data_IF_710637801766
#
_entry.id   IF_710637801766
#
_cell.length_a   1.000
_cell.length_b   1.000
_cell.length_c   1.000
_cell.angle_alpha   90.00
_cell.angle_beta   90.00
_cell.angle_gamma   90.00
#
_symmetry.space_group_name_H-M   'P 1'
#
loop_
_entity.id
_entity.type
_entity.pdbx_description
1 polymer ?
#
# COMPACT_ATOMS: atom_id res chain seq x y z
N UNK A 1 -8.88 -32.32 -19.45
CA UNK A 1 -9.33 -30.85 -19.78
C UNK A 1 -8.05 -30.62 -20.64
N UNK A 2 -7.79 -30.48 -21.06
CA UNK A 2 -5.90 -30.08 -21.51
C UNK A 2 -5.59 -28.49 -20.87
N UNK A 3 -4.45 -28.92 -20.23
CA UNK A 3 -3.63 -27.44 -20.06
C UNK A 3 -3.30 -26.37 -20.57
N UNK A 4 -3.69 -25.71 -20.35
CA UNK A 4 -3.33 -24.21 -21.52
C UNK A 4 -2.36 -23.75 -20.59
N UNK A 5 -1.14 -23.33 -21.67
CA UNK A 5 0.56 -23.17 -21.42
C UNK A 5 0.65 -21.11 -21.60
N UNK A 6 0.57 -20.59 -20.54
CA UNK A 6 0.97 -19.13 -20.28
C UNK A 6 1.44 -18.34 -21.30
N UNK A 7 2.29 -18.77 -22.14
CA UNK A 7 3.26 -18.37 -23.19
C UNK A 7 2.69 -18.51 -24.19
N UNK A 8 1.04 -19.08 -24.40
CA UNK A 8 0.57 -18.73 -25.52
C UNK A 8 -0.85 -17.86 -25.75
N UNK A 9 -0.76 -17.09 -24.56
CA UNK A 9 -1.34 -15.17 -24.61
C UNK A 9 -0.57 -14.35 -24.92
N UNK A 10 -1.03 -13.93 -26.39
CA UNK A 10 -0.26 -12.58 -26.12
C UNK A 10 0.19 -11.80 -25.12
N UNK A 11 1.28 -11.46 -24.91
CA UNK A 11 1.55 -10.43 -24.01
C UNK A 11 1.53 -8.83 -24.43
N UNK A 12 0.66 -8.08 -23.30
CA UNK A 12 0.70 -6.81 -23.93
C UNK A 12 1.68 -5.88 -23.43
N UNK A 13 2.50 -5.37 -24.57
CA UNK A 13 3.71 -4.34 -23.77
C UNK A 13 2.97 -3.15 -22.87
N UNK A 14 3.24 -3.03 -22.04
CA UNK A 14 3.05 -1.77 -21.13
C UNK A 14 3.59 -0.60 -21.89
N UNK A 15 2.08 0.11 -21.82
CA UNK A 15 1.82 0.97 -22.70
C UNK A 15 2.77 2.52 -22.04
N UNK A 16 3.07 3.55 -22.14
CA UNK A 16 3.64 4.36 -21.66
C UNK A 16 2.28 5.72 -22.49
N UNK A 17 2.35 6.58 -21.48
CA UNK A 17 1.11 7.92 -22.20
C UNK A 17 1.39 8.93 -21.61
N UNK A 18 1.74 10.28 -23.09
CA UNK A 18 2.41 11.26 -23.05
C UNK A 18 1.10 12.03 -22.68
N UNK A 19 1.54 12.90 -21.79
CA UNK A 19 0.25 14.06 -20.78
C UNK A 19 1.16 15.75 -20.89
N UNK A 20 0.40 16.54 -21.91
CA UNK A 20 1.05 17.55 -21.98
C UNK A 20 0.21 18.66 -20.68
N UNK A 21 0.97 19.45 -20.16
CA UNK A 21 1.02 20.48 -19.41
C UNK A 21 1.49 21.85 -19.70
N UNK A 22 0.57 22.71 -19.89
CA UNK A 22 1.06 24.11 -20.15
C UNK A 22 1.76 24.99 -19.28
N UNK A 23 2.41 25.56 -19.24
CA UNK A 23 2.94 26.64 -17.63
C UNK A 23 2.28 28.11 -18.65
N UNK A 24 2.61 28.57 -17.21
CA UNK A 24 1.91 29.89 -17.55
C UNK A 24 2.97 30.76 -18.36
N UNK A 25 3.76 30.82 -18.90
CA UNK A 25 5.04 30.78 -20.05
C UNK A 25 4.23 30.76 -21.47
N UNK A 26 3.35 29.80 -21.28
CA UNK A 26 2.72 29.63 -22.72
C UNK A 26 3.90 28.18 -23.32
N UNK A 27 5.08 27.83 -21.56
CA UNK A 27 5.58 26.33 -22.71
C UNK A 27 4.69 25.10 -22.21
N UNK A 28 5.35 23.73 -23.43
CA UNK A 28 5.08 22.64 -22.78
C UNK A 28 5.90 21.34 -21.79
N UNK A 29 5.39 21.16 -20.99
CA UNK A 29 5.98 20.35 -19.91
C UNK A 29 5.66 19.07 -20.71
N UNK A 30 6.12 18.40 -20.67
CA UNK A 30 5.85 16.66 -20.99
C UNK A 30 5.80 15.72 -19.98
N UNK A 31 4.66 15.33 -19.50
CA UNK A 31 5.09 14.43 -18.93
C UNK A 31 4.99 13.04 -19.30
N UNK A 32 5.47 11.56 -19.04
CA UNK A 32 5.75 10.69 -19.69
C UNK A 32 5.09 9.60 -18.34
N UNK A 33 3.97 8.85 -18.72
CA UNK A 33 2.71 8.00 -17.62
C UNK A 33 2.98 6.55 -17.98
N UNK A 34 3.83 5.75 -16.90
CA UNK A 34 3.29 3.92 -17.28
C UNK A 34 2.30 3.71 -17.12
N UNK A 35 1.52 3.18 -18.21
CA UNK A 35 0.10 3.25 -17.60
C UNK A 35 -0.09 1.85 -16.53
N UNK A 36 0.35 1.04 -16.61
CA UNK A 36 0.73 -0.35 -15.87
C UNK A 36 1.95 -0.66 -14.87
N UNK A 37 2.23 -0.47 -13.62
CA UNK A 37 3.26 -1.09 -13.34
C UNK A 37 3.00 -2.26 -13.06
N UNK A 38 4.47 -2.65 -12.82
CA UNK A 38 4.79 -4.59 -12.41
C UNK A 38 4.55 -4.77 -11.24
N UNK A 39 3.92 -5.80 -10.88
CA UNK A 39 3.25 -6.48 -9.62
C UNK A 39 4.29 -6.26 -8.73
N UNK A 40 5.94 -6.37 -8.48
CA UNK A 40 6.92 -6.44 -8.05
C UNK A 40 6.70 -4.32 -7.22
N UNK A 41 6.79 -3.72 -8.33
CA UNK A 41 6.46 -2.36 -7.94
C UNK A 41 5.20 -1.79 -6.96
N UNK A 42 4.14 -2.39 -8.00
CA UNK A 42 3.24 -2.46 -6.95
C UNK A 42 3.08 -2.78 -5.20
N UNK A 43 3.07 -3.77 -5.05
CA UNK A 43 3.44 -4.69 -3.85
C UNK A 43 4.62 -3.54 -2.81
N UNK A 44 5.68 -2.81 -3.32
CA UNK A 44 6.50 -2.00 -2.85
C UNK A 44 5.83 -0.78 -2.60
N UNK A 45 5.23 -0.01 -3.18
CA UNK A 45 4.35 0.83 -3.19
C UNK A 45 3.39 0.63 -1.86
N UNK A 46 2.38 -0.42 -2.30
CA UNK A 46 1.23 -0.62 -1.23
C UNK A 46 2.23 -1.27 -0.03
N UNK A 47 3.38 -1.69 0.46
CA UNK A 47 4.21 -2.11 1.66
C UNK A 47 4.67 -0.29 2.37
N UNK A 48 5.25 0.09 1.51
CA UNK A 48 5.55 1.81 1.53
C UNK A 48 4.47 2.57 2.63
N UNK A 49 2.74 2.10 1.65
CA UNK A 49 1.84 2.48 2.22
C UNK A 49 1.29 2.58 3.87
N UNK A 50 1.37 1.36 3.50
CA UNK A 50 0.54 0.65 4.58
C UNK A 50 1.66 0.23 6.04
N UNK A 51 3.54 0.37 5.66
CA UNK A 51 4.29 0.34 6.61
C UNK A 51 4.29 2.19 7.09
N UNK A 52 4.10 3.21 6.50
CA UNK A 52 3.89 4.54 6.88
C UNK A 52 2.42 4.79 7.39
N UNK A 53 1.42 4.13 7.33
CA UNK A 53 0.32 4.11 8.04
C UNK A 53 0.57 3.38 9.74
N UNK A 54 0.93 2.26 9.27
CA UNK A 54 0.72 1.37 10.72
C UNK A 54 1.92 1.61 12.06
N UNK A 55 3.09 2.11 11.51
CA UNK A 55 3.90 2.42 12.17
C UNK A 55 3.65 4.08 13.14
N UNK A 56 2.65 4.54 12.87
CA UNK A 56 2.48 5.78 13.32
C UNK A 56 1.74 5.06 14.49
N UNK A 57 1.86 5.11 15.83
CA UNK A 57 1.36 5.08 17.41
C UNK A 57 -0.24 5.17 17.34
N UNK A 58 -0.85 5.68 16.55
CA UNK A 58 -2.02 6.18 16.12
C UNK A 58 -3.38 5.20 15.91
N UNK A 59 -3.82 3.93 16.36
CA UNK A 59 -4.93 2.94 16.00
C UNK A 59 -6.06 3.30 15.67
N UNK A 60 -5.83 4.76 14.75
CA UNK A 60 -6.57 5.00 14.19
C UNK A 60 -6.51 5.17 12.62
N UNK A 61 -7.31 4.18 11.81
CA UNK A 61 -7.45 4.29 10.38
C UNK A 61 -7.89 5.51 9.72
N UNK A 62 -6.98 6.43 9.31
CA UNK A 62 -7.30 7.55 8.35
C UNK A 62 -6.97 7.80 6.91
N UNK A 63 -8.15 7.46 6.15
CA UNK A 63 -8.44 6.98 5.14
C UNK A 63 -7.88 7.61 4.40
N UNK A 64 -7.84 9.01 4.38
CA UNK A 64 -7.68 10.51 4.05
C UNK A 64 -5.73 10.23 3.86
N UNK A 65 -5.21 9.91 4.86
CA UNK A 65 -3.89 10.05 4.77
C UNK A 65 -3.57 8.38 3.49
N UNK A 66 -3.86 7.60 4.00
CA UNK A 66 -3.84 6.67 2.94
C UNK A 66 -3.82 6.62 1.57
N UNK A 67 -4.84 7.82 1.46
CA UNK A 67 -5.32 7.91 -0.40
C UNK A 67 -3.99 9.00 -0.52
N UNK A 68 -3.81 9.89 0.27
CA UNK A 68 -2.77 10.48 0.15
C UNK A 68 -1.70 10.15 -0.66
N UNK A 69 -1.63 9.35 0.53
CA UNK A 69 -0.02 8.32 0.03
C UNK A 69 -0.09 7.82 -1.24
N UNK A 70 -0.89 7.14 -1.43
CA UNK A 70 -1.79 6.19 -2.58
C UNK A 70 -1.62 6.72 -4.23
N UNK A 71 -2.01 8.31 -4.47
CA UNK A 71 -1.56 8.83 -4.90
C UNK A 71 -0.24 9.72 -5.15
N UNK A 72 0.71 10.13 -4.16
CA UNK A 72 1.92 10.64 -4.37
C UNK A 72 2.73 9.16 -4.85
N UNK A 73 2.78 8.48 -4.00
CA UNK A 73 3.51 6.98 -4.79
C UNK A 73 3.02 6.60 -6.14
N UNK A 74 1.74 6.84 -6.42
CA UNK A 74 1.23 6.37 -7.74
C UNK A 74 1.84 6.84 -8.87
N UNK A 75 1.82 8.27 -8.23
CA UNK A 75 2.54 9.34 -9.30
C UNK A 75 4.02 9.01 -9.64
N UNK A 76 4.87 9.19 -8.17
CA UNK A 76 6.29 8.83 -8.57
C UNK A 76 6.51 7.86 -9.05
N UNK A 77 6.13 6.97 -8.72
CA UNK A 77 6.29 5.28 -9.75
C UNK A 77 5.92 5.32 -11.34
N UNK A 78 4.73 6.19 -11.69
CA UNK A 78 4.24 5.85 -13.04
C UNK A 78 5.09 7.28 -13.61
N UNK A 79 5.73 8.61 -13.35
CA UNK A 79 6.28 9.08 -14.25
C UNK A 79 7.12 9.14 -14.52
N UNK A 80 7.96 10.79 -14.72
CA UNK A 80 8.96 11.07 -14.99
C UNK A 80 9.18 12.44 -13.98
N UNK A 81 8.05 12.51 -13.11
CA UNK A 81 8.14 13.94 -12.31
C UNK A 81 9.14 13.21 -11.18
N UNK A 82 9.89 14.05 -10.77
CA UNK A 82 10.65 14.24 -9.54
C UNK A 82 10.26 14.69 -8.34
N UNK A 83 9.79 13.80 -7.67
CA UNK A 83 9.13 13.97 -5.98
C UNK A 83 10.56 14.09 -5.22
N UNK A 84 10.67 14.98 -4.58
CA UNK A 84 11.66 14.97 -3.00
C UNK A 84 10.83 14.04 -1.86
N UNK A 85 11.31 13.49 -1.42
CA UNK A 85 10.60 12.68 -0.36
C UNK A 85 11.20 13.36 1.48
N UNK A 86 11.83 14.54 1.24
CA UNK A 86 11.81 15.32 2.43
C UNK A 86 10.59 16.27 2.57
N UNK A 87 9.45 16.42 1.48
CA UNK A 87 8.68 17.40 1.47
C UNK A 87 7.31 16.71 2.03
N UNK A 88 7.17 17.30 2.82
CA UNK A 88 5.54 17.36 3.85
C UNK A 88 4.46 16.62 2.76
N UNK A 89 3.97 15.41 3.26
CA UNK A 89 3.19 15.02 2.35
C UNK A 89 1.76 15.42 2.16
N UNK A 90 1.48 16.68 2.61
CA UNK A 90 0.31 17.31 2.75
C UNK A 90 0.22 18.89 1.47
N UNK A 91 1.24 19.34 1.72
CA UNK A 91 2.08 20.39 0.99
C UNK A 91 2.05 19.35 -0.21
N UNK A 92 3.20 18.29 -0.43
CA UNK A 92 3.11 18.00 -1.91
C UNK A 92 1.74 17.57 -2.58
N UNK A 93 1.04 17.13 -2.25
CA UNK A 93 -0.64 16.87 -2.39
C UNK A 93 -1.43 18.59 -2.51
N UNK A 94 -1.41 19.17 -1.84
CA UNK A 94 -1.99 20.03 -2.51
C UNK A 94 -0.69 20.76 -3.87
N UNK A 95 0.36 20.83 -3.99
CA UNK A 95 0.86 21.04 -4.61
C UNK A 95 0.02 20.42 -6.05
N UNK A 96 0.33 19.41 -6.01
CA UNK A 96 0.53 18.49 -7.21
C UNK A 96 -1.72 18.63 -7.43
N UNK A 97 -2.35 19.13 -6.56
CA UNK A 97 -3.74 19.19 -6.94
C UNK A 97 -3.87 20.58 -7.95
N UNK A 98 -3.25 21.66 -7.17
CA UNK A 98 -3.56 22.79 -7.77
C UNK A 98 -2.70 23.03 -8.96
N UNK A 99 -1.84 22.42 -9.46
CA UNK A 99 -1.14 21.75 -11.19
C UNK A 99 -1.37 21.14 -11.75
N UNK A 100 -3.27 20.80 -11.13
CA UNK A 100 -4.03 19.64 -11.80
C UNK A 100 -2.87 18.06 -12.16
N UNK A 101 -1.87 17.63 -12.08
CA UNK A 101 -1.27 16.58 -11.84
C UNK A 101 -2.16 16.00 -11.47
N UNK A 102 -2.57 15.33 -10.12
CA UNK A 102 -3.48 14.29 -9.65
C UNK A 102 -4.67 13.91 -10.62
N UNK A 103 -5.39 14.71 -11.33
CA UNK A 103 -6.53 14.88 -12.63
C UNK A 103 -6.11 14.15 -13.67
N UNK A 104 -5.29 15.00 -14.01
CA UNK A 104 -4.69 14.87 -15.55
C UNK A 104 -4.07 12.99 -15.81
N UNK A 105 -3.25 12.71 -14.60
CA UNK A 105 -2.23 11.52 -14.66
C UNK A 105 -3.30 10.36 -13.78
N UNK A 106 -3.68 10.12 -13.16
CA UNK A 106 -3.63 8.86 -12.20
C UNK A 106 -4.98 8.16 -13.37
N UNK A 107 -5.79 8.95 -13.61
CA UNK A 107 -6.52 8.26 -14.54
C UNK A 107 -5.74 7.46 -15.69
N UNK A 108 -4.85 7.27 -16.11
CA UNK A 108 -4.00 6.47 -16.86
C UNK A 108 -2.95 5.53 -16.48
N UNK A 109 -3.38 5.68 -15.06
CA UNK A 109 -2.02 4.21 -14.04
C UNK A 109 -2.98 3.53 -13.26
N UNK A 110 -2.30 2.73 -12.69
CA UNK A 110 -3.29 1.78 -11.44
C UNK A 110 -3.40 2.01 -10.30
N UNK A 111 -3.32 3.26 -10.23
CA UNK A 111 -3.89 3.83 -8.46
C UNK A 111 -5.20 3.57 -7.70
N UNK A 112 -6.27 2.69 -8.52
CA UNK A 112 -7.38 2.38 -8.56
C UNK A 112 -7.21 1.17 -7.59
N UNK A 113 -5.97 0.52 -8.47
CA UNK A 113 -5.70 -1.23 -8.06
C UNK A 113 -5.35 -1.10 -6.56
N UNK A 114 -4.29 -0.37 -6.72
CA UNK A 114 -3.02 0.49 -5.53
C UNK A 114 -3.90 0.51 -4.39
N UNK A 115 -4.81 1.71 -4.57
CA UNK A 115 -5.30 2.19 -3.19
C UNK A 115 -6.19 1.07 -2.64
N UNK A 116 -7.35 0.60 -3.50
CA UNK A 116 -7.86 -1.38 -3.04
C UNK A 116 -7.16 -1.74 -2.02
N UNK A 117 -6.01 -2.43 -2.60
CA UNK A 117 -5.13 -3.57 -1.94
C UNK A 117 -4.69 -2.49 -0.91
N UNK A 118 -4.57 -1.39 -0.65
CA UNK A 118 -3.51 -0.92 0.59
C UNK A 118 -4.78 -0.68 1.59
N UNK A 119 -6.25 -0.15 0.98
CA UNK A 119 -7.12 -0.44 2.09
C UNK A 119 -7.29 -1.54 2.43
N UNK A 120 -7.14 -2.58 1.85
CA UNK A 120 -7.36 -3.89 1.96
C UNK A 120 -6.44 -4.86 3.11
N UNK A 121 -5.13 -4.46 2.57
CA UNK A 121 -4.11 -4.60 3.62
C UNK A 121 -4.36 -4.05 5.23
N UNK A 122 -4.52 -2.59 4.73
CA UNK A 122 -4.61 -1.79 6.68
C UNK A 122 -5.53 -2.53 7.09
N UNK A 123 -7.08 -2.88 6.51
CA UNK A 123 -8.12 -3.27 7.34
C UNK A 123 -7.81 -4.33 7.78
N UNK A 124 -7.02 -5.34 7.52
CA UNK A 124 -6.74 -6.89 8.14
C UNK A 124 -5.64 -6.06 9.01
N UNK A 125 -4.83 -5.75 8.62
CA UNK A 125 -3.90 -5.49 9.72
C UNK A 125 -4.30 -4.34 11.42
N UNK A 126 -4.74 -3.71 11.10
CA UNK A 126 -6.02 -2.80 12.37
C UNK A 126 -6.97 -3.93 12.72
N UNK A 127 -7.37 -4.82 12.40
CA UNK A 127 -8.32 -6.38 12.63
C UNK A 127 -7.27 -7.19 13.44
N UNK A 128 -6.49 -7.46 12.86
CA UNK A 128 -5.29 -8.35 13.66
C UNK A 128 -5.15 -7.64 14.75
N UNK A 129 -4.41 -6.46 14.68
CA UNK A 129 -3.92 -5.52 16.10
C UNK A 129 -4.64 -5.43 16.91
N UNK A 130 -6.42 -5.08 16.78
CA UNK A 130 -6.98 -4.41 17.45
C UNK A 130 -7.65 -6.40 18.79
N UNK A 131 -7.65 -7.45 17.49
CA UNK A 131 -7.87 -8.73 18.45
C UNK A 131 -6.54 -9.05 18.94
N UNK A 132 -5.39 -8.99 18.84
CA UNK A 132 -4.01 -9.08 19.72
C UNK A 132 -4.18 -8.28 20.92
N UNK A 133 -4.58 -7.36 20.97
CA UNK A 133 -4.49 -6.22 21.94
C UNK A 133 -5.50 -6.71 22.88
N UNK A 134 -6.73 -6.94 22.33
CA UNK A 134 -7.89 -7.20 23.22
C UNK A 134 -7.46 -8.64 24.02
N UNK A 135 -6.75 -9.41 23.48
CA UNK A 135 -6.10 -10.85 23.90
C UNK A 135 -5.00 -10.47 24.80
N UNK A 136 -4.15 -9.56 24.91
CA UNK A 136 -3.28 -9.18 25.95
C UNK A 136 -3.65 -8.50 26.68
N UNK A 137 -4.83 -7.53 26.88
CA UNK A 137 -5.22 -7.04 28.08
C UNK A 137 -5.80 -8.10 28.86
N UNK A 138 -7.01 -9.09 27.99
CA UNK A 138 -7.04 -10.27 28.68
C UNK A 138 -6.65 -11.23 29.42
N UNK A 139 -5.02 -11.14 28.93
CA UNK A 139 -4.32 -12.10 29.20
C UNK A 139 -3.67 -11.65 30.70
N UNK A 140 -3.92 -10.10 30.99
CA UNK A 140 -3.42 -9.60 31.67
C UNK A 140 -4.45 -8.92 33.33
N UNK A 141 -5.30 -9.10 32.39
CA UNK A 141 -6.97 -9.73 33.25
C UNK A 141 -7.40 -10.58 33.82
N UNK A 142 -6.96 -11.83 33.34
CA UNK A 142 -6.74 -13.16 33.43
C UNK A 142 -5.61 -13.54 34.65
N UNK A 143 -5.67 -14.20 35.80
CA UNK A 143 -4.94 -14.48 36.73
C UNK A 143 -4.88 -15.62 36.73
N UNK A 144 -5.04 -16.44 36.07
CA UNK A 144 -5.17 -18.03 36.04
C UNK A 144 -4.36 -18.53 34.99
N UNK A 145 -2.65 -19.13 35.07
CA UNK A 145 -1.75 -19.35 33.95
C UNK A 145 -2.36 -20.06 33.46
N UNK A 146 -2.91 -21.27 33.90
CA UNK A 146 -3.34 -23.00 32.94
C UNK A 146 -4.19 -22.06 31.96
N UNK A 147 -5.52 -21.38 31.75
CA UNK A 147 -6.25 -21.14 30.37
C UNK A 147 -4.70 -20.54 29.75
N UNK A 148 -4.18 -19.61 30.06
CA UNK A 148 -3.27 -19.00 29.04
C UNK A 148 -2.86 -19.50 27.88
N UNK A 149 -2.03 -21.26 28.32
CA UNK A 149 -1.11 -21.81 27.33
C UNK A 149 -2.25 -22.58 26.36
N UNK A 150 -3.31 -22.38 26.32
CA UNK A 150 -4.29 -23.22 25.48
C UNK A 150 -4.95 -21.91 24.29
N UNK A 151 -4.82 -20.82 25.15
CA UNK A 151 -5.62 -19.73 24.31
C UNK A 151 -4.40 -19.39 23.19
N UNK A 152 -3.12 -19.14 24.13
CA UNK A 152 -1.56 -18.87 23.07
C UNK A 152 -1.72 -20.25 21.99
N UNK A 153 -1.83 -21.16 22.50
CA UNK A 153 -2.15 -22.21 21.11
C UNK A 153 -3.11 -22.50 20.10
N UNK A 154 -4.51 -22.46 20.72
CA UNK A 154 -5.54 -21.30 19.64
C UNK A 154 -5.13 -20.20 18.93
N UNK A 155 -4.41 -19.59 19.04
CA UNK A 155 -3.98 -18.63 18.61
C UNK A 155 -2.89 -18.28 17.56
N UNK A 156 -2.05 -19.41 18.03
CA UNK A 156 -0.68 -19.60 17.16
C UNK A 156 -1.48 -20.88 15.96
N UNK A 157 -2.29 -21.16 16.02
CA UNK A 157 -2.45 -22.46 15.44
C UNK A 157 -4.07 -21.40 14.53
N UNK A 158 -4.32 -20.42 14.72
CA UNK A 158 -5.04 -19.83 13.83
C UNK A 158 -4.12 -18.86 13.15
N UNK A 159 -2.86 -18.25 13.44
CA UNK A 159 -2.02 -17.80 12.47
C UNK A 159 -1.10 -18.92 11.41
N UNK A 160 -1.18 -20.02 11.69
CA UNK A 160 -0.32 -21.06 11.12
C UNK A 160 -1.08 -21.58 9.82
N UNK A 161 -2.68 -21.83 10.16
CA UNK A 161 -3.59 -21.98 9.34
C UNK A 161 -3.95 -20.94 8.19
N UNK A 162 -3.59 -19.49 8.82
CA UNK A 162 -3.53 -18.41 7.92
C UNK A 162 -2.49 -18.26 7.12
N UNK A 163 -1.89 -18.56 6.08
CA UNK A 163 -0.56 -18.57 5.53
C UNK A 163 -0.19 -16.34 5.31
N UNK A 164 -1.31 -16.08 4.74
CA UNK A 164 -1.62 -14.55 4.27
C UNK A 164 -0.80 -13.88 5.81
N UNK A 165 -1.80 -14.12 6.95
CA UNK A 165 -1.42 -12.93 8.32
C UNK A 165 0.25 -13.82 9.02
N UNK A 166 0.71 -14.85 8.51
CA UNK A 166 1.72 -15.39 8.77
C UNK A 166 2.88 -15.09 7.91
N UNK A 167 2.81 -14.76 6.49
CA UNK A 167 3.42 -13.88 5.62
C UNK A 167 3.43 -12.02 5.83
N UNK A 168 2.48 -11.61 6.91
CA UNK A 168 2.49 -10.30 7.21
C UNK A 168 3.63 -10.30 8.35
N UNK A 169 3.24 -11.10 9.09
CA UNK A 169 4.27 -11.25 10.15
C UNK A 169 5.68 -11.45 10.18
N UNK A 170 5.79 -12.32 9.09
CA UNK A 170 7.54 -12.21 8.82
C UNK A 170 7.63 -10.71 8.44
N UNK A 171 7.12 -9.85 7.47
CA UNK A 171 6.94 -8.90 7.14
C UNK A 171 7.41 -7.70 8.58
N UNK A 172 6.82 -7.49 9.11
CA UNK A 172 6.60 -7.39 10.58
C UNK A 172 7.60 -7.09 10.92
N UNK A 173 7.97 -8.33 11.40
CA UNK A 173 9.08 -8.82 12.32
C UNK A 173 10.35 -8.77 11.70
N UNK A 174 10.96 -8.45 10.51
CA UNK A 174 12.32 -8.27 9.93
C UNK A 174 12.65 -7.10 9.50
N UNK A 175 12.50 -6.11 10.55
CA UNK A 175 12.89 -4.66 9.95
C UNK A 175 14.24 -4.45 9.00
N UNK A 176 15.21 -6.07 9.28
CA UNK A 176 16.29 -5.70 8.34
C UNK A 176 16.45 -5.82 7.00
N UNK A 177 15.16 -5.67 6.30
CA UNK A 177 14.97 -5.49 4.58
C UNK A 177 14.36 -4.79 4.34
N UNK A 178 15.01 -2.86 4.72
CA UNK A 178 13.92 -1.92 4.20
C UNK A 178 15.90 -1.24 4.03
#
# INVERSE_FOLDING_TARGET
MEKLNLNQFPVHEEGTKTVLFETEDGNNIIVEVRKTLPLAEKVEIIQNIVNQYVVAEEYYFNPLKLRTLAQILTIKASTNIEISDDEDIYALHDKLRKTHILDKILIYTDYQEIVNWSYECAEVLCKFRSSFRGFLEEIKSNRDAENMSEQIASMVGELRDNPELANLLKVISNPAMV
#
